data_IF_117001668425
#
_entry.id   IF_117001668425
#
_cell.length_a   1.000
_cell.length_b   1.000
_cell.length_c   1.000
_cell.angle_alpha   90.00
_cell.angle_beta   90.00
_cell.angle_gamma   90.00
#
_symmetry.space_group_name_H-M   'P 1'
#
loop_
_entity.id
_entity.type
_entity.pdbx_description
1 polymer ?
#
# COMPACT_ATOMS: atom_id res chain seq x y z
N UNK A 1 -86.26 -22.83 3.49
CA UNK A 1 -85.59 -22.16 2.77
C UNK A 1 -85.72 -20.59 2.50
N UNK A 2 -84.80 -19.70 3.13
CA UNK A 2 -84.84 -18.73 2.71
C UNK A 2 -83.71 -17.96 1.63
N UNK A 3 -84.64 -16.95 1.07
CA UNK A 3 -84.37 -16.28 0.17
C UNK A 3 -83.29 -15.37 0.49
N UNK A 4 -82.35 -15.53 -0.71
CA UNK A 4 -80.85 -14.13 -0.39
C UNK A 4 -81.25 -13.33 -1.57
N UNK A 5 -81.26 -11.75 -0.63
CA UNK A 5 -81.47 -10.62 -1.05
C UNK A 5 -80.47 -10.08 -1.66
N UNK A 6 -79.74 -9.62 -3.18
CA UNK A 6 -78.33 -9.34 -3.21
C UNK A 6 -78.29 -8.14 -2.45
N UNK A 7 -77.39 -7.48 -1.89
CA UNK A 7 -77.23 -6.22 -0.60
C UNK A 7 -76.44 -5.09 -1.61
N UNK A 8 -76.83 -4.35 -1.41
CA UNK A 8 -76.70 -2.67 -2.92
C UNK A 8 -75.25 -2.56 -2.70
N UNK A 9 -74.66 -2.48 -3.55
CA UNK A 9 -72.72 -2.47 -3.58
C UNK A 9 -72.92 -1.07 -4.40
N UNK A 10 -73.42 -0.19 -3.96
CA UNK A 10 -73.57 1.60 -4.77
C UNK A 10 -73.27 2.37 -3.51
N UNK A 11 -72.06 3.10 -2.69
CA UNK A 11 -71.78 4.60 -2.87
C UNK A 11 -70.33 4.84 -2.72
N UNK A 12 -69.52 3.79 -3.20
CA UNK A 12 -68.22 3.81 -3.00
C UNK A 12 -67.63 4.89 -4.45
N UNK A 13 -67.97 4.59 -5.02
CA UNK A 13 -67.37 5.45 -6.68
C UNK A 13 -67.73 6.79 -6.84
N UNK A 14 -68.16 7.30 -5.78
CA UNK A 14 -68.44 9.03 -5.91
C UNK A 14 -67.16 9.98 -5.51
N UNK A 15 -66.27 9.25 -4.90
CA UNK A 15 -65.11 10.11 -4.29
C UNK A 15 -63.75 10.09 -5.21
N UNK A 16 -63.77 9.67 -6.18
CA UNK A 16 -62.61 9.81 -7.06
C UNK A 16 -62.90 10.54 -7.96
N UNK A 17 -62.50 11.87 -7.31
CA UNK A 17 -61.82 13.39 -7.74
C UNK A 17 -61.52 13.12 -8.94
N UNK A 18 -61.43 14.45 -10.23
CA UNK A 18 -61.62 14.36 -11.31
C UNK A 18 -59.96 14.23 -11.53
N UNK A 19 -59.57 13.19 -11.49
CA UNK A 19 -58.46 12.65 -12.35
C UNK A 19 -57.80 12.89 -13.86
N UNK A 20 -57.95 14.64 -14.43
CA UNK A 20 -58.16 14.71 -14.98
C UNK A 20 -56.66 14.98 -16.20
N UNK A 21 -56.76 14.72 -17.53
CA UNK A 21 -55.02 14.34 -17.70
C UNK A 21 -54.37 15.34 -17.70
N UNK A 22 -54.29 16.68 -16.77
CA UNK A 22 -53.04 17.10 -16.43
C UNK A 22 -52.49 17.20 -15.26
N UNK A 23 -53.43 16.24 -14.20
CA UNK A 23 -52.59 15.74 -12.90
C UNK A 23 -51.57 14.87 -13.54
N UNK A 24 -51.76 14.13 -14.03
CA UNK A 24 -50.63 12.91 -14.70
C UNK A 24 -49.62 13.95 -15.94
N UNK A 25 -49.91 15.14 -16.34
CA UNK A 25 -48.48 15.82 -17.17
C UNK A 25 -47.80 16.46 -15.80
N UNK A 26 -48.61 17.23 -14.88
CA UNK A 26 -47.99 17.63 -13.87
C UNK A 26 -46.81 16.57 -12.81
N UNK A 27 -47.27 15.38 -12.39
CA UNK A 27 -46.27 14.33 -11.95
C UNK A 27 -45.16 14.43 -13.06
N UNK A 28 -45.62 14.38 -14.72
CA UNK A 28 -44.48 13.81 -15.60
C UNK A 28 -43.29 14.77 -15.70
N UNK A 29 -43.57 15.94 -15.65
CA UNK A 29 -43.34 16.80 -15.68
C UNK A 29 -42.30 17.62 -14.35
N UNK A 30 -42.41 17.01 -13.18
CA UNK A 30 -41.56 17.16 -11.75
C UNK A 30 -40.47 16.01 -11.89
N UNK A 31 -41.03 14.76 -12.27
CA UNK A 31 -40.15 13.47 -12.26
C UNK A 31 -38.76 13.91 -13.33
N UNK A 32 -39.25 14.41 -14.67
CA UNK A 32 -38.47 15.12 -15.51
C UNK A 32 -37.31 15.96 -15.27
N UNK A 33 -37.85 17.05 -14.57
CA UNK A 33 -36.88 18.13 -13.56
C UNK A 33 -35.78 17.65 -12.87
N UNK A 34 -36.21 16.09 -11.83
CA UNK A 34 -35.73 15.56 -10.89
C UNK A 34 -34.08 14.45 -11.38
N UNK A 35 -34.85 14.28 -12.72
CA UNK A 35 -33.72 12.75 -13.52
C UNK A 35 -33.11 14.35 -14.10
N UNK A 36 -32.85 14.99 -14.70
CA UNK A 36 -32.19 16.57 -15.04
C UNK A 36 -30.81 16.59 -14.14
N UNK A 37 -31.36 16.52 -12.79
CA UNK A 37 -30.27 17.18 -11.88
C UNK A 37 -29.52 15.66 -11.03
N UNK A 38 -30.13 14.79 -11.08
CA UNK A 38 -29.85 13.56 -10.13
C UNK A 38 -28.87 12.93 -11.29
N UNK A 39 -28.79 12.70 -12.69
CA UNK A 39 -28.04 12.36 -13.12
C UNK A 39 -26.89 13.17 -13.96
N UNK A 40 -26.34 14.51 -13.56
CA UNK A 40 -24.83 14.95 -13.77
C UNK A 40 -24.70 15.11 -11.83
N UNK A 41 -25.10 14.95 -11.33
CA UNK A 41 -24.81 14.81 -9.56
C UNK A 41 -24.08 13.21 -9.25
N UNK A 42 -24.44 12.39 -10.27
CA UNK A 42 -24.27 11.01 -10.05
C UNK A 42 -23.41 10.87 -11.08
N UNK A 43 -22.88 11.78 -11.72
CA UNK A 43 -21.48 11.24 -12.83
C UNK A 43 -21.07 11.97 -12.05
N UNK A 44 -20.81 13.45 -11.28
CA UNK A 44 -19.66 14.24 -10.12
C UNK A 44 -19.49 13.30 -9.58
N UNK A 45 -19.81 12.62 -8.98
CA UNK A 45 -19.91 11.98 -7.61
C UNK A 45 -18.84 10.70 -8.14
N UNK A 46 -19.21 10.10 -9.07
CA UNK A 46 -18.40 8.76 -9.78
C UNK A 46 -17.09 9.39 -10.36
N UNK A 47 -16.85 10.21 -11.27
CA UNK A 47 -15.92 11.10 -11.10
C UNK A 47 -15.07 11.49 -10.22
N UNK A 48 -15.49 12.51 -9.13
CA UNK A 48 -14.91 12.46 -7.56
C UNK A 48 -14.44 11.45 -7.34
N UNK A 49 -15.39 9.95 -7.68
CA UNK A 49 -14.87 8.82 -6.64
C UNK A 49 -13.56 8.45 -7.23
N UNK A 50 -13.60 8.61 -9.01
CA UNK A 50 -12.61 7.87 -9.96
C UNK A 50 -11.41 8.91 -9.43
N UNK A 51 -11.82 10.01 -9.36
CA UNK A 51 -10.45 10.83 -9.26
C UNK A 51 -9.78 10.81 -7.65
N UNK A 52 -10.45 10.55 -6.99
CA UNK A 52 -9.89 9.99 -5.24
C UNK A 52 -9.03 8.67 -5.67
N UNK A 53 -9.23 7.99 -6.45
CA UNK A 53 -8.75 6.56 -6.93
C UNK A 53 -7.61 6.76 -7.31
N UNK A 54 -7.43 7.67 -8.45
CA UNK A 54 -5.83 7.92 -8.94
C UNK A 54 -5.54 9.37 -8.57
N UNK A 55 -5.78 10.00 -7.40
CA UNK A 55 -5.32 11.39 -6.80
C UNK A 55 -4.75 10.38 -5.36
N UNK A 56 -4.71 9.02 -5.33
CA UNK A 56 -4.21 8.64 -4.11
C UNK A 56 -2.69 9.42 -3.59
N UNK A 57 -2.57 10.37 -2.41
CA UNK A 57 -1.36 10.86 -2.16
C UNK A 57 -0.44 9.40 -2.46
N UNK A 58 0.73 10.07 -3.00
CA UNK A 58 1.97 8.83 -3.06
C UNK A 58 2.11 9.24 -1.43
N UNK A 59 1.40 8.27 -0.37
CA UNK A 59 2.02 7.76 0.66
C UNK A 59 3.53 7.68 0.70
N UNK A 60 4.33 8.98 1.09
CA UNK A 60 5.90 8.28 1.24
C UNK A 60 5.54 7.45 2.24
N UNK A 61 6.23 6.42 2.31
CA UNK A 61 7.11 5.14 2.59
C UNK A 61 6.86 5.35 4.26
N UNK A 62 6.67 4.35 5.14
CA UNK A 62 6.98 4.27 6.59
C UNK A 62 8.55 3.99 6.70
N UNK A 63 9.00 4.99 7.03
CA UNK A 63 11.11 5.03 7.01
C UNK A 63 11.02 3.88 8.19
N UNK A 64 10.60 3.98 8.97
CA UNK A 64 10.64 3.23 10.30
C UNK A 64 10.51 1.49 9.70
N UNK A 65 9.80 1.60 9.20
CA UNK A 65 9.20 0.26 8.52
C UNK A 65 10.23 -0.57 7.39
N UNK A 66 10.77 0.54 6.38
CA UNK A 66 11.64 0.11 5.65
C UNK A 66 13.10 0.20 6.14
N UNK A 67 13.45 0.59 7.30
CA UNK A 67 14.83 0.62 7.87
C UNK A 67 14.87 -0.83 8.79
N UNK A 68 13.97 -1.43 9.47
CA UNK A 68 13.95 -2.68 10.16
C UNK A 68 13.68 -3.44 8.89
N UNK A 69 13.40 -3.85 7.75
CA UNK A 69 13.88 -4.38 6.80
C UNK A 69 14.32 -4.54 5.89
N UNK A 70 15.27 -3.30 6.06
CA UNK A 70 16.95 -3.64 5.65
C UNK A 70 17.74 -4.28 6.66
N UNK A 71 17.38 -3.76 7.66
CA UNK A 71 18.28 -4.38 9.42
C UNK A 71 18.36 -5.96 9.05
N UNK A 72 17.23 -6.71 9.13
CA UNK A 72 16.59 -7.69 8.79
C UNK A 72 17.48 -8.70 7.86
N UNK A 73 17.15 -8.11 6.57
CA UNK A 73 17.70 -8.67 5.15
C UNK A 73 19.74 -8.17 5.70
N UNK A 74 19.82 -7.70 6.86
CA UNK A 74 21.63 -7.60 6.28
C UNK A 74 22.03 -8.21 7.68
N UNK A 75 20.91 -8.70 8.76
CA UNK A 75 20.71 -9.66 9.70
C UNK A 75 21.18 -10.97 9.17
N UNK A 76 20.17 -11.18 8.58
CA UNK A 76 20.24 -12.71 7.89
C UNK A 76 21.21 -12.92 6.78
N UNK A 77 21.34 -11.98 5.91
CA UNK A 77 22.32 -12.32 4.55
C UNK A 77 23.76 -11.93 5.29
N UNK A 78 24.12 -11.95 5.98
CA UNK A 78 25.40 -11.08 7.01
C UNK A 78 25.84 -11.86 8.22
N UNK A 79 25.22 -13.15 8.74
CA UNK A 79 25.10 -13.00 10.35
C UNK A 79 26.64 -13.06 10.94
N UNK A 80 27.80 -12.58 9.80
CA UNK A 80 29.64 -12.59 10.79
C UNK A 80 29.26 -10.58 10.51
N UNK A 81 28.35 -10.34 10.63
CA UNK A 81 28.85 -8.80 10.90
C UNK A 81 27.93 -8.53 11.65
N UNK A 82 28.37 -7.13 12.47
CA UNK A 82 27.20 -6.29 13.30
C UNK A 82 27.14 -5.04 12.86
N UNK A 83 25.83 -4.26 12.26
CA UNK A 83 25.58 -3.40 12.05
C UNK A 83 25.27 -1.79 12.97
N UNK A 84 25.78 -0.90 13.27
CA UNK A 84 25.57 -0.22 13.93
C UNK A 84 25.46 1.07 13.44
N UNK A 85 24.86 2.57 13.88
CA UNK A 85 24.20 3.88 13.28
C UNK A 85 23.44 3.76 12.15
N UNK A 86 22.78 3.07 11.84
CA UNK A 86 22.29 2.10 10.63
C UNK A 86 20.99 3.77 10.05
N UNK A 87 21.19 4.62 9.37
CA UNK A 87 20.32 5.68 9.25
C UNK A 87 19.78 5.41 7.65
N UNK A 88 18.84 6.28 7.00
CA UNK A 88 18.46 6.85 5.99
C UNK A 88 18.78 8.09 5.54
N UNK A 89 19.91 8.17 4.62
CA UNK A 89 20.92 8.96 4.21
C UNK A 89 20.18 9.79 2.86
N UNK A 90 19.45 9.07 1.95
CA UNK A 90 18.69 9.29 0.86
C UNK A 90 17.20 8.26 0.27
N UNK A 91 16.22 9.14 -0.02
CA UNK A 91 15.07 8.08 -0.39
C UNK A 91 14.98 8.87 -1.67
N UNK A 92 15.00 7.91 -2.67
CA UNK A 92 14.56 8.37 -4.02
C UNK A 92 13.33 7.68 -4.58
N UNK A 93 12.21 7.82 -5.00
CA UNK A 93 10.78 7.46 -6.16
C UNK A 93 11.59 7.09 -6.89
N UNK A 94 11.28 5.93 -7.83
CA UNK A 94 11.35 5.77 -9.48
C UNK A 94 10.07 4.57 -9.22
N UNK A 95 8.63 5.48 -10.13
CA UNK A 95 7.85 4.11 -10.55
C UNK A 95 7.06 4.11 -9.26
N UNK A 96 6.92 2.73 -9.39
CA UNK A 96 6.14 2.25 -7.93
C UNK A 96 7.46 1.78 -7.03
N UNK A 97 8.38 2.12 -7.38
CA UNK A 97 9.70 1.39 -6.38
C UNK A 97 10.27 2.73 -5.58
N UNK A 98 11.22 2.50 -4.80
CA UNK A 98 11.90 3.14 -4.33
C UNK A 98 13.20 2.75 -4.15
N UNK A 99 14.05 3.79 -3.91
CA UNK A 99 15.54 3.47 -3.88
C UNK A 99 15.99 4.58 -2.56
N UNK A 100 16.55 3.25 -1.68
CA UNK A 100 16.75 4.01 -0.34
C UNK A 100 18.40 3.50 -0.48
N UNK A 101 19.19 5.08 0.09
CA UNK A 101 20.39 5.18 0.74
C UNK A 101 20.29 4.85 1.98
N UNK A 102 21.37 3.75 2.66
CA UNK A 102 21.41 3.76 3.97
C UNK A 102 22.92 3.34 4.51
N UNK A 103 23.22 4.72 5.55
CA UNK A 103 24.55 4.93 6.07
C UNK A 103 24.41 4.31 7.40
N UNK A 104 25.59 3.61 7.48
CA UNK A 104 25.57 2.62 8.49
C UNK A 104 27.34 2.46 8.99
N UNK A 105 27.53 1.85 10.29
CA UNK A 105 28.87 1.35 10.59
C UNK A 105 28.90 -0.18 10.82
N UNK A 106 30.22 -0.63 10.20
CA UNK A 106 30.48 -2.08 9.81
C UNK A 106 31.86 -3.13 10.48
N UNK A 107 31.10 -3.68 11.19
CA UNK A 107 32.47 -4.40 12.06
C UNK A 107 32.31 -5.99 11.93
N UNK A 108 33.24 -7.12 11.99
CA UNK A 108 33.06 -8.15 11.84
C UNK A 108 32.93 -8.76 13.39
N UNK A 109 31.53 -9.80 13.55
CA UNK A 109 31.41 -10.27 14.98
C UNK A 109 32.88 -11.27 15.20
N UNK A 110 33.04 -11.32 16.42
CA UNK A 110 34.52 -11.50 16.87
C UNK A 110 34.38 -13.18 16.74
N UNK A 111 35.59 -13.57 16.02
CA UNK A 111 35.82 -15.07 15.58
C UNK A 111 35.19 -15.42 14.14
N UNK A 112 34.77 -14.37 13.38
CA UNK A 112 34.22 -14.37 12.00
C UNK A 112 36.01 -14.12 11.31
N UNK A 113 36.75 -13.37 11.82
CA UNK A 113 37.86 -13.24 11.07
C UNK A 113 38.88 -14.66 10.62
N UNK A 114 38.39 -15.52 11.66
CA UNK A 114 39.17 -16.64 11.60
C UNK A 114 38.98 -18.04 10.38
N UNK A 115 37.74 -17.54 10.03
CA UNK A 115 37.53 -18.07 8.84
C UNK A 115 38.21 -17.59 7.13
N UNK A 116 38.86 -18.03 6.01
CA UNK A 116 38.80 -17.33 5.23
C UNK A 116 37.98 -17.14 4.23
N UNK A 117 37.23 -17.88 4.51
CA UNK A 117 35.93 -18.30 3.34
C UNK A 117 34.99 -16.84 3.71
N UNK A 118 34.95 -16.56 5.24
CA UNK A 118 33.74 -15.37 5.45
C UNK A 118 35.04 -13.89 5.43
N UNK A 119 36.17 -13.98 5.74
CA UNK A 119 37.19 -12.77 5.44
C UNK A 119 36.92 -12.41 3.37
N UNK A 120 36.94 -13.27 3.11
CA UNK A 120 36.79 -13.40 1.43
C UNK A 120 35.45 -12.63 1.13
N UNK A 121 34.67 -13.26 1.63
CA UNK A 121 33.42 -12.91 1.31
C UNK A 121 33.05 -11.80 1.73
N UNK A 122 33.15 -10.57 3.15
CA UNK A 122 33.26 -9.69 3.82
C UNK A 122 33.63 -8.42 2.88
N UNK A 123 35.03 -8.91 2.27
CA UNK A 123 36.04 -8.29 1.90
C UNK A 123 35.58 -7.89 0.80
N UNK A 124 34.57 -8.92 -0.36
CA UNK A 124 34.15 -8.91 -1.53
C UNK A 124 33.08 -7.51 -1.56
N UNK A 125 31.90 -7.99 -0.36
CA UNK A 125 31.11 -7.13 0.03
C UNK A 125 30.99 -5.91 0.32
N UNK A 126 31.89 -5.55 1.19
CA UNK A 126 32.39 -4.42 1.56
C UNK A 126 34.05 -3.91 1.72
N UNK A 127 34.31 -4.08 -0.31
CA UNK A 127 35.61 -3.57 -0.64
C UNK A 127 36.38 -2.09 -0.20
N UNK A 128 35.63 -1.38 0.01
CA UNK A 128 36.06 0.27 0.74
C UNK A 128 36.63 -0.28 2.22
N UNK A 129 36.04 -1.02 2.99
CA UNK A 129 36.09 -1.62 4.55
C UNK A 129 37.98 -2.22 4.30
N UNK A 130 38.02 -3.50 3.16
CA UNK A 130 38.92 -4.20 3.27
C UNK A 130 39.35 -4.57 4.67
N UNK A 131 40.30 -4.63 5.55
CA UNK A 131 40.89 -5.09 6.45
C UNK A 131 40.53 -4.50 7.86
N UNK A 132 39.93 -3.07 7.70
CA UNK A 132 39.40 -2.69 8.82
C UNK A 132 38.30 -2.91 9.54
N UNK A 133 37.38 -4.06 8.91
CA UNK A 133 36.40 -4.77 9.20
C UNK A 133 36.93 -6.16 9.73
N UNK A 134 38.23 -6.59 10.05
CA UNK A 134 38.78 -7.14 11.06
C UNK A 134 39.72 -7.16 11.89
N UNK A 135 39.82 -5.74 12.16
CA UNK A 135 40.61 -5.29 13.36
C UNK A 135 39.65 -4.56 14.93
N UNK A 136 39.93 -5.08 15.99
CA UNK A 136 39.29 -4.98 16.78
C UNK A 136 39.06 -3.27 17.00
N UNK A 137 37.99 -2.73 17.72
CA UNK A 137 37.45 -1.66 17.73
C UNK A 137 38.00 -0.33 16.69
N UNK A 138 38.27 -1.38 15.22
CA UNK A 138 38.13 -0.37 14.22
C UNK A 138 36.22 -0.40 13.70
N UNK A 139 36.17 0.56 13.35
CA UNK A 139 34.58 0.26 12.73
C UNK A 139 34.59 0.65 11.20
N UNK A 140 34.05 0.31 10.14
CA UNK A 140 33.90 1.11 8.92
C UNK A 140 32.60 1.84 8.42
N UNK A 141 32.63 2.94 7.97
CA UNK A 141 31.08 3.36 7.33
C UNK A 141 31.04 2.94 6.17
N UNK A 142 29.69 2.17 5.96
CA UNK A 142 29.37 1.74 4.47
C UNK A 142 28.12 2.85 3.98
N UNK A 143 27.96 2.64 2.65
CA UNK A 143 26.43 3.15 2.53
C UNK A 143 26.15 2.45 1.54
N UNK A 144 25.12 1.79 1.46
CA UNK A 144 24.61 0.88 0.95
C UNK A 144 23.18 1.00 0.01
N UNK A 145 22.70 1.35 -1.31
CA UNK A 145 21.50 1.61 -1.94
C UNK A 145 21.03 0.08 -2.27
N UNK A 146 19.87 0.15 -1.91
CA UNK A 146 18.69 -0.74 -1.72
C UNK A 146 17.02 -0.40 -2.34
N UNK A 147 16.64 -0.92 -3.29
CA UNK A 147 16.07 -0.61 -3.80
C UNK A 147 14.56 -1.66 -3.17
N UNK A 148 13.52 -1.07 -3.25
CA UNK A 148 12.29 -1.46 -2.64
C UNK A 148 11.33 -1.59 -3.48
N UNK A 149 10.67 -2.89 -3.91
CA UNK A 149 9.23 -2.98 -4.28
C UNK A 149 8.12 -3.12 -3.64
N UNK A 150 6.85 -2.85 -4.41
CA UNK A 150 5.60 -3.34 -3.55
C UNK A 150 5.23 -4.63 -3.62
N UNK A 151 4.74 -4.96 -2.89
CA UNK A 151 4.21 -6.83 -2.79
C UNK A 151 3.21 -6.40 -2.23
N UNK A 152 1.91 -7.39 -2.94
CA UNK A 152 1.14 -7.30 -2.34
C UNK A 152 1.32 -8.41 -0.76
N UNK A 153 0.38 -8.13 0.09
CA UNK A 153 0.29 -8.13 1.35
C UNK A 153 1.05 -7.93 2.27
N UNK A 154 2.34 -7.72 1.52
CA UNK A 154 3.74 -6.84 2.21
C UNK A 154 3.90 -5.71 2.60
N UNK A 155 3.66 -4.65 1.50
CA UNK A 155 4.19 -3.25 1.40
C UNK A 155 5.29 -3.45 0.18
N UNK A 156 5.89 -2.68 0.84
CA UNK A 156 7.41 -2.28 0.36
C UNK A 156 8.61 -3.33 0.68
N UNK A 157 9.12 -4.02 -0.32
CA UNK A 157 10.12 -4.87 0.23
C UNK A 157 11.25 -4.81 -0.35
N UNK A 158 12.52 -4.94 0.33
CA UNK A 158 13.77 -5.04 -0.54
C UNK A 158 13.82 -5.95 -1.50
N UNK A 159 14.28 -5.81 -2.89
CA UNK A 159 14.19 -6.47 -4.14
C UNK A 159 14.99 -7.39 -3.75
N UNK A 160 15.65 -7.51 -3.36
CA UNK A 160 17.00 -8.90 -2.76
C UNK A 160 16.26 -9.73 -2.22
N UNK A 161 15.14 -9.51 -1.28
CA UNK A 161 14.70 -10.44 -0.23
C UNK A 161 13.43 -11.46 -1.66
N UNK A 162 13.27 -10.36 -2.43
CA UNK A 162 11.65 -11.52 -3.44
C UNK A 162 12.97 -12.25 -4.35
N UNK A 163 14.17 -11.58 -4.99
CA UNK A 163 15.02 -13.09 -6.02
C UNK A 163 15.75 -14.28 -5.16
N UNK A 164 16.81 -13.41 -4.08
CA UNK A 164 17.45 -14.28 -3.52
C UNK A 164 17.41 -14.88 -1.90
N UNK A 165 15.98 -15.00 -1.40
CA UNK A 165 15.91 -14.96 -0.03
C UNK A 165 14.05 -14.97 0.12
N UNK A 166 13.50 -15.30 -0.39
CA UNK A 166 11.77 -15.42 -0.99
C UNK A 166 11.19 -16.07 0.76
N UNK A 167 12.12 -16.90 1.65
CA UNK A 167 11.58 -17.35 2.54
C UNK A 167 11.41 -16.14 3.92
N UNK A 168 12.00 -15.15 4.01
CA UNK A 168 12.08 -13.92 4.39
C UNK A 168 10.72 -13.02 4.13
N UNK A 169 10.32 -13.41 3.10
CA UNK A 169 8.74 -12.66 2.97
C UNK A 169 7.61 -12.57 4.45
N UNK A 170 7.75 -13.84 5.11
CA UNK A 170 6.94 -14.53 5.82
C UNK A 170 7.16 -13.81 6.96
N UNK A 171 8.47 -13.00 7.58
CA UNK A 171 9.27 -12.38 8.69
C UNK A 171 8.96 -11.04 8.46
N UNK A 172 8.35 -10.60 7.27
CA UNK A 172 8.10 -8.67 6.94
C UNK A 172 6.68 -8.72 6.44
#
# INVERSE_FOLDING_TARGET
>A
MPSNTPAEISPLLSQLGPSGPEGLRRCARNVSTRWKILLPLSVCFLLAGLAGLFLRPDRRPDLPLLQKRFELLMTWTLPEIHCDDMHLSGLHKQGKEWLATYRFVVYATQGSEASPVIRARLKRRFPECGELLFQTGKACTVEERVRFVPVQQHGLVPEKVILDYPELLSQM
#
